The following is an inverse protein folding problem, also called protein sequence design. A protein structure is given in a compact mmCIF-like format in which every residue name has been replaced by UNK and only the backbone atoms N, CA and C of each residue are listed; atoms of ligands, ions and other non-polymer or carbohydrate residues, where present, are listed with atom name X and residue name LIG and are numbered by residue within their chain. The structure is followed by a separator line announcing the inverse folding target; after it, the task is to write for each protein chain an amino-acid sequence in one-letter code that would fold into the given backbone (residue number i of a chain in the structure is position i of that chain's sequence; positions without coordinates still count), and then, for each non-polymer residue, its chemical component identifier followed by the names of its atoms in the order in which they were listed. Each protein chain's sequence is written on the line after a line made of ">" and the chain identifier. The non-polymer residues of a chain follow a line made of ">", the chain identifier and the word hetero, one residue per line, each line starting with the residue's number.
data_IF_690897102867
#
_entry.id   IF_690897102867
#
_cell.length_a   1.000
_cell.length_b   1.000
_cell.length_c   1.000
_cell.angle_alpha   90.00
_cell.angle_beta   90.00
_cell.angle_gamma   90.00
#
_symmetry.space_group_name_H-M   'P 1'
#
loop_
_entity.id
_entity.type
_entity.pdbx_description
1 polymer ?
#
# COMPACT_ATOMS: atom_id res chain seq x y z
N UNK A 1 -10.70 22.97 -28.27
CA UNK A 1 -9.97 23.57 -26.78
C UNK A 1 -10.45 22.79 -25.95
N UNK A 2 -10.28 21.75 -25.58
CA UNK A 2 -10.50 20.28 -24.31
C UNK A 2 -9.07 21.13 -22.98
N UNK A 3 -10.00 21.65 -21.89
CA UNK A 3 -9.49 22.09 -20.88
C UNK A 3 -9.49 20.47 -20.21
N UNK A 4 -8.52 20.36 -19.93
CA UNK A 4 -7.60 19.21 -19.34
C UNK A 4 -7.42 20.01 -17.72
N UNK A 5 -8.55 19.66 -16.71
CA UNK A 5 -8.89 19.95 -15.49
C UNK A 5 -7.72 19.02 -14.48
N UNK A 6 -6.94 19.74 -14.72
CA UNK A 6 -5.25 19.53 -13.30
C UNK A 6 -6.08 18.76 -11.78
N UNK A 7 -7.40 18.69 -12.13
CA UNK A 7 -7.62 18.26 -10.70
C UNK A 7 -7.00 17.31 -9.17
N UNK A 8 -6.38 16.70 -10.02
CA UNK A 8 -5.66 15.67 -9.15
C UNK A 8 -3.88 15.88 -8.27
N UNK A 9 -3.73 17.39 -8.63
CA UNK A 9 -2.65 17.73 -7.78
C UNK A 9 -2.97 17.67 -6.11
N UNK A 10 -4.04 17.94 -5.50
CA UNK A 10 -4.57 18.02 -4.11
C UNK A 10 -5.16 16.92 -3.52
N UNK A 11 -5.76 16.51 -4.26
CA UNK A 11 -6.65 14.97 -3.87
C UNK A 11 -5.88 14.37 -2.92
N UNK A 12 -4.85 13.68 -3.13
CA UNK A 12 -4.23 12.82 -2.10
C UNK A 12 -3.60 13.38 -0.89
N UNK A 13 -3.53 14.63 -0.61
CA UNK A 13 -3.21 14.95 0.57
C UNK A 13 -4.48 14.93 1.47
N UNK A 14 -5.84 14.89 0.80
CA UNK A 14 -7.04 14.85 1.78
C UNK A 14 -7.13 13.44 1.79
N UNK A 15 -7.07 12.32 0.85
CA UNK A 15 -6.99 11.18 0.77
C UNK A 15 -6.41 10.70 1.58
N UNK A 16 -4.84 10.80 2.03
CA UNK A 16 -3.81 10.32 2.95
C UNK A 16 -4.02 10.74 4.46
N UNK A 17 -4.82 11.87 4.61
CA UNK A 17 -5.05 12.47 6.12
C UNK A 17 -6.39 11.40 6.74
N UNK A 18 -7.18 11.36 5.56
CA UNK A 18 -7.86 9.97 5.67
C UNK A 18 -7.44 8.90 6.47
N UNK A 19 -6.67 8.02 5.56
CA UNK A 19 -6.29 6.57 5.75
C UNK A 19 -5.40 6.86 7.31
N UNK A 20 -4.64 7.86 7.55
CA UNK A 20 -3.88 7.78 8.51
C UNK A 20 -4.42 8.35 10.16
N UNK A 21 -5.53 9.04 9.87
CA UNK A 21 -6.22 9.59 10.59
C UNK A 21 -5.48 11.25 11.66
N UNK A 22 -4.99 11.58 10.13
CA UNK A 22 -3.96 13.21 10.34
C UNK A 22 -4.47 14.22 9.79
N UNK A 23 -4.33 15.38 9.61
CA UNK A 23 -4.71 16.17 8.83
C UNK A 23 -4.42 15.82 7.83
N UNK A 24 -4.71 17.03 6.96
CA UNK A 24 -4.25 16.88 5.27
C UNK A 24 -2.69 17.54 5.03
N UNK A 25 -2.32 18.40 6.35
CA UNK A 25 -0.69 18.77 6.24
C UNK A 25 -0.16 18.20 6.95
N UNK A 26 -0.01 16.89 7.76
CA UNK A 26 0.14 16.38 8.71
C UNK A 26 0.90 15.15 7.77
N UNK A 27 1.79 14.87 7.30
CA UNK A 27 2.41 13.56 6.91
C UNK A 27 3.23 13.07 7.77
N UNK A 28 2.61 12.89 9.01
CA UNK A 28 3.59 12.41 10.35
C UNK A 28 3.73 11.21 10.58
N UNK A 29 3.12 10.54 9.64
CA UNK A 29 3.07 8.62 9.82
C UNK A 29 4.59 8.26 8.93
N UNK A 30 5.32 8.63 8.47
CA UNK A 30 6.50 8.90 7.28
C UNK A 30 7.64 9.43 7.68
N UNK A 31 8.06 8.29 8.73
CA UNK A 31 9.41 8.65 9.64
C UNK A 31 9.93 9.67 9.92
N UNK A 32 10.39 9.90 10.79
CA UNK A 32 10.61 11.33 11.08
C UNK A 32 12.09 11.58 10.33
N UNK A 33 12.71 12.01 9.53
CA UNK A 33 13.55 12.02 9.06
C UNK A 33 14.10 11.56 7.13
N UNK A 34 13.17 11.01 6.84
CA UNK A 34 13.29 10.27 5.69
C UNK A 34 12.74 11.06 4.85
N UNK A 35 12.56 11.58 3.61
CA UNK A 35 12.12 12.04 2.22
C UNK A 35 11.54 11.00 1.72
N UNK A 36 9.69 11.70 1.61
CA UNK A 36 8.86 10.56 1.03
C UNK A 36 8.61 11.18 -0.69
N UNK A 37 8.36 10.61 -1.29
CA UNK A 37 7.53 10.25 -2.93
C UNK A 37 6.40 9.73 -2.91
N UNK A 38 5.34 10.98 -3.55
CA UNK A 38 4.09 10.69 -4.35
C UNK A 38 4.29 9.63 -4.82
N UNK A 39 3.62 8.24 -5.58
CA UNK A 39 3.50 7.51 -6.55
C UNK A 39 2.58 7.21 -6.82
N UNK A 40 1.85 7.33 -8.22
CA UNK A 40 0.63 7.14 -8.95
C UNK A 40 0.87 5.83 -10.15
N UNK A 41 0.15 5.08 -9.80
CA UNK A 41 -0.46 4.12 -10.67
C UNK A 41 -1.95 4.02 -11.93
N UNK A 42 -2.08 3.36 -12.67
CA UNK A 42 -3.20 3.04 -13.32
C UNK A 42 -3.71 1.52 -13.14
N UNK A 43 -4.41 1.84 -12.22
CA UNK A 43 -4.92 0.14 -11.94
C UNK A 43 -4.94 -0.85 -13.22
N UNK A 44 -5.50 -0.78 -13.55
CA UNK A 44 -5.93 -1.37 -15.47
C UNK A 44 -4.56 -1.87 -15.54
N UNK A 45 -3.19 -1.10 -15.25
CA UNK A 45 -2.09 -1.20 -16.00
C UNK A 45 -1.22 -2.37 -14.86
N UNK A 46 -1.46 -2.19 -13.80
CA UNK A 46 -0.50 -3.28 -12.82
C UNK A 46 -0.56 -4.38 -12.93
N UNK A 47 0.58 -4.93 -12.82
CA UNK A 47 0.46 -6.34 -13.20
C UNK A 47 -0.06 -6.80 -11.99
N UNK A 48 -0.68 -8.15 -12.24
CA UNK A 48 -1.11 -9.16 -10.93
C UNK A 48 0.17 -9.83 -10.38
N UNK A 49 0.56 -9.95 -9.30
CA UNK A 49 1.62 -10.26 -8.64
C UNK A 49 1.05 -11.82 -8.58
N UNK A 50 2.22 -12.86 -8.10
CA UNK A 50 2.27 -14.33 -7.95
C UNK A 50 1.21 -14.30 -6.67
N UNK A 51 0.27 -15.24 -6.22
CA UNK A 51 -0.34 -15.71 -5.35
C UNK A 51 0.40 -16.14 -4.45
N UNK A 52 0.35 -15.68 -3.29
CA UNK A 52 0.98 -15.87 -1.98
C UNK A 52 0.43 -17.21 -1.59
N UNK A 53 1.24 -17.82 -1.33
CA UNK A 53 0.78 -20.04 -0.64
C UNK A 53 -0.11 -19.19 0.34
N UNK A 54 -1.18 -20.35 0.37
CA UNK A 54 -2.04 -20.06 1.71
C UNK A 54 -2.73 -19.45 2.49
N UNK A 55 -2.65 -18.48 1.51
CA UNK A 55 -3.34 -16.92 1.90
C UNK A 55 -4.49 -16.59 1.59
N UNK A 56 -5.25 -15.84 1.97
CA UNK A 56 -7.17 -15.53 1.56
C UNK A 56 -6.98 -13.92 2.25
N UNK A 57 -7.43 -13.29 0.99
CA UNK A 57 -7.73 -11.76 1.09
C UNK A 57 -9.21 -11.36 1.50
N UNK A 58 -8.96 -10.81 2.10
CA UNK A 58 -10.57 -10.05 2.62
C UNK A 58 -10.65 -8.56 2.14
N UNK A 59 -11.70 -8.09 2.51
CA UNK A 59 -12.22 -6.75 2.47
C UNK A 59 -13.15 -6.30 3.54
N UNK A 60 -13.34 -4.93 4.02
CA UNK A 60 -13.93 -4.77 5.13
C UNK A 60 -14.27 -3.64 4.63
N UNK A 61 -15.39 -3.06 5.01
CA UNK A 61 -16.02 -1.10 5.00
C UNK A 61 -15.47 -0.44 6.08
N UNK A 62 -14.79 0.29 6.48
CA UNK A 62 -14.48 0.50 7.61
C UNK A 62 -15.04 2.13 8.00
N UNK A 63 -16.55 2.74 6.75
CA UNK A 63 -16.59 4.11 7.19
C UNK A 63 -16.15 4.99 5.77
N UNK A 64 -15.07 5.76 6.56
CA UNK A 64 -14.16 6.65 6.23
C UNK A 64 -13.04 6.42 5.34
N UNK A 65 -12.83 4.98 5.50
CA UNK A 65 -12.05 4.27 4.51
C UNK A 65 -12.13 2.51 4.29
N UNK A 66 -11.66 1.76 3.81
CA UNK A 66 -12.03 0.74 3.83
C UNK A 66 -11.05 -0.14 3.60
N UNK A 67 -10.97 -1.60 4.26
CA UNK A 67 -9.18 -2.19 4.33
C UNK A 67 -9.55 -3.44 3.81
N UNK A 68 -8.06 -4.02 2.79
CA UNK A 68 -8.03 -4.94 2.45
C UNK A 68 -6.93 -5.71 3.51
N UNK A 69 -7.64 -7.24 3.70
CA UNK A 69 -6.61 -7.87 4.79
C UNK A 69 -5.97 -8.97 4.21
N UNK A 70 -5.28 -9.45 4.55
CA UNK A 70 -4.42 -10.66 4.04
C UNK A 70 -3.97 -11.54 5.73
N UNK A 71 -4.68 -13.35 5.45
CA UNK A 71 -4.74 -14.13 6.47
C UNK A 71 -4.06 -15.10 5.59
N UNK A 72 -2.91 -15.47 6.35
CA UNK A 72 -1.94 -16.71 6.34
C UNK A 72 -2.25 -17.60 7.46
N UNK A 73 -2.79 -19.10 7.25
CA UNK A 73 -3.10 -20.33 8.01
C UNK A 73 -4.14 -20.16 8.98
N UNK A 74 -5.19 -18.85 8.42
CA UNK A 74 -6.45 -18.82 8.78
C UNK A 74 -6.08 -17.35 10.29
N UNK A 75 -4.78 -17.04 9.73
CA UNK A 75 -4.76 -15.96 10.85
C UNK A 75 -4.10 -14.26 10.22
N UNK A 76 -4.99 -13.28 11.14
CA UNK A 76 -4.64 -12.00 10.09
C UNK A 76 -3.27 -11.53 10.02
N UNK A 77 -2.70 -11.62 8.49
CA UNK A 77 -0.69 -11.34 8.72
C UNK A 77 -0.45 -10.23 8.31
N UNK A 78 -1.06 -8.90 7.68
CA UNK A 78 -0.97 -7.98 6.97
C UNK A 78 -2.44 -7.42 6.39
N UNK A 79 -2.33 -6.03 6.18
CA UNK A 79 -3.64 -5.26 6.02
C UNK A 79 -3.08 -3.87 5.02
N UNK A 80 -4.02 -3.26 4.11
CA UNK A 80 -3.92 -2.38 3.47
C UNK A 80 -5.22 -1.26 3.77
N UNK A 81 -4.80 0.13 3.83
CA UNK A 81 -6.61 1.15 3.75
C UNK A 81 -6.03 1.63 2.43
N UNK A 82 -7.32 1.37 2.36
CA UNK A 82 -7.85 2.53 1.33
C UNK A 82 -9.02 3.17 1.06
N UNK A 83 -8.67 4.15 -0.09
CA UNK A 83 -10.19 4.78 -0.39
C UNK A 83 -9.78 5.64 -1.76
N UNK A 84 -11.43 5.86 -2.59
CA UNK A 84 -11.43 6.47 -3.33
C UNK A 84 -12.36 7.33 -4.26
N UNK A 85 -12.86 8.35 -4.23
CA UNK A 85 -13.51 9.44 -4.27
C UNK A 85 -13.90 9.18 -6.36
N UNK A 86 -15.12 8.88 -6.86
CA UNK A 86 -15.37 8.73 -8.26
C UNK A 86 -15.76 9.87 -8.88
N UNK A 87 -15.92 10.83 -8.17
CA UNK A 87 -16.20 12.74 -8.46
C UNK A 87 -15.19 13.25 -8.94
N UNK A 88 -13.83 12.55 -8.13
CA UNK A 88 -11.98 13.04 -8.71
C UNK A 88 -11.68 11.80 -9.60
N UNK A 89 -12.12 10.80 -9.71
CA UNK A 89 -11.22 9.87 -10.48
C UNK A 89 -10.33 9.61 -9.72
N UNK A 90 -10.32 8.97 -8.47
CA UNK A 90 -9.13 9.09 -7.86
C UNK A 90 -9.04 8.47 -6.19
N UNK A 91 -8.05 7.48 -6.45
CA UNK A 91 -7.88 6.75 -5.13
C UNK A 91 -6.67 6.55 -4.36
N UNK A 92 -6.56 6.76 -3.16
CA UNK A 92 -5.19 6.57 -2.57
C UNK A 92 -5.51 5.07 -1.78
N UNK A 93 -4.18 4.51 -1.48
CA UNK A 93 -3.76 3.76 -0.52
C UNK A 93 -2.57 3.70 0.51
N UNK A 94 -2.68 3.49 1.88
CA UNK A 94 -2.07 3.63 2.64
C UNK A 94 -1.01 2.67 2.45
N UNK A 95 0.26 2.72 3.63
CA UNK A 95 1.09 1.62 4.06
C UNK A 95 0.57 -0.07 3.92
N UNK A 96 1.28 -0.97 4.03
CA UNK A 96 1.12 -2.70 4.10
C UNK A 96 1.33 -2.09 6.05
N UNK A 97 0.56 -2.55 6.68
CA UNK A 97 0.89 -3.03 8.01
C UNK A 97 0.88 -4.31 8.24
N UNK A 98 2.16 -4.85 8.87
CA UNK A 98 1.77 -6.33 9.54
C UNK A 98 1.21 -5.69 10.49
N UNK A 99 0.13 -7.22 11.01
CA UNK A 99 -0.20 -7.83 12.18
C UNK A 99 0.65 -8.98 13.03
N UNK A 100 0.24 -8.25 14.28
CA UNK A 100 0.80 -9.18 15.39
C UNK A 100 1.11 -10.67 15.00
N UNK A 101 2.12 -11.53 15.25
CA UNK A 101 1.67 -12.78 14.93
C UNK A 101 3.47 -13.59 14.26
N UNK A 102 3.32 -14.82 13.70
CA UNK A 102 4.76 -15.50 13.60
C UNK A 102 4.26 -15.82 12.15
N UNK A 103 3.47 -15.32 11.47
CA UNK A 103 3.49 -15.54 10.01
C UNK A 103 4.58 -15.32 8.94
N UNK A 104 5.39 -14.70 9.42
CA UNK A 104 6.36 -14.65 8.19
C UNK A 104 8.02 -15.61 8.60
N UNK A 105 7.68 -16.65 10.07
CA UNK A 105 8.83 -16.57 10.58
C UNK A 105 9.27 -18.27 9.43
N UNK A 106 10.08 -18.56 8.76
CA UNK A 106 10.28 -19.64 8.70
C UNK A 106 11.62 -20.64 9.80
N UNK A 107 10.49 -21.28 10.72
CA UNK A 107 11.59 -21.60 11.47
C UNK A 107 10.60 -22.43 12.99
N UNK A 108 10.87 -23.49 13.56
CA UNK A 108 10.57 -23.46 14.94
C UNK A 108 11.06 -22.57 16.00
N UNK A 109 10.03 -22.02 16.79
CA UNK A 109 10.45 -21.17 18.18
C UNK A 109 11.54 -22.12 18.73
N UNK A 110 12.36 -23.06 18.79
CA UNK A 110 13.28 -23.71 19.53
C UNK A 110 14.78 -23.99 18.96
N UNK A 111 14.89 -23.52 17.48
CA UNK A 111 16.07 -23.72 16.85
C UNK A 111 16.58 -22.01 17.19
N UNK A 112 17.13 -21.68 18.23
CA UNK A 112 17.57 -20.12 18.90
C UNK A 112 18.63 -20.29 17.73
N UNK A 113 19.19 -20.08 16.59
CA UNK A 113 19.64 -19.86 15.84
C UNK A 113 19.24 -18.92 14.18
N UNK A 114 19.00 -17.59 14.43
CA UNK A 114 18.05 -17.42 13.19
C UNK A 114 19.31 -17.41 11.87
N UNK A 115 18.80 -18.32 11.35
CA UNK A 115 19.91 -18.53 10.01
C UNK A 115 19.64 -17.17 8.68
N UNK A 116 20.41 -16.66 7.94
CA UNK A 116 20.92 -15.51 7.57
C UNK A 116 19.24 -16.00 6.41
N UNK A 117 19.53 -17.25 5.73
CA UNK A 117 18.20 -17.65 5.03
C UNK A 117 17.22 -18.26 5.63
N UNK A 118 16.68 -18.15 6.67
CA UNK A 118 15.26 -18.01 7.43
C UNK A 118 14.99 -16.53 7.30
N UNK A 119 15.67 -15.56 7.71
CA UNK A 119 15.39 -14.10 8.00
C UNK A 119 15.28 -13.53 6.10
N UNK A 120 15.67 -14.01 5.12
CA UNK A 120 15.74 -13.80 4.28
C UNK A 120 14.37 -14.04 3.57
N UNK A 121 13.81 -15.55 3.51
CA UNK A 121 12.55 -16.26 3.45
C UNK A 121 11.44 -15.43 3.98
N UNK A 122 11.32 -14.85 5.44
CA UNK A 122 10.91 -13.57 5.65
C UNK A 122 10.49 -12.68 4.96
N UNK A 123 11.70 -12.11 4.62
CA UNK A 123 11.90 -10.69 3.68
C UNK A 123 10.79 -11.02 2.36
N UNK A 124 11.79 -12.28 1.85
CA UNK A 124 10.69 -12.61 0.63
C UNK A 124 9.59 -12.79 0.48
N UNK A 125 8.70 -13.20 1.82
CA UNK A 125 7.43 -13.55 1.78
C UNK A 125 6.52 -12.42 2.20
N UNK A 126 7.08 -11.13 3.25
CA UNK A 126 6.58 -9.98 3.33
C UNK A 126 6.53 -9.12 2.02
N UNK A 127 7.37 -9.59 1.05
CA UNK A 127 7.25 -8.60 0.06
C UNK A 127 6.29 -9.07 -0.82
N UNK A 128 5.87 -10.12 -0.52
CA UNK A 128 5.03 -11.07 -1.64
C UNK A 128 3.97 -10.35 -1.32
N UNK A 129 3.59 -10.64 0.27
CA UNK A 129 2.24 -10.06 0.30
C UNK A 129 2.03 -8.35 0.22
N UNK A 130 3.24 -7.77 0.29
CA UNK A 130 3.03 -6.07 -0.03
C UNK A 130 2.32 -5.92 -1.37
N UNK A 131 2.76 -6.60 -2.09
CA UNK A 131 2.58 -6.61 -3.78
C UNK A 131 1.06 -7.05 -3.94
N UNK A 132 0.53 -8.29 -3.59
CA UNK A 132 -0.62 -8.67 -3.41
C UNK A 132 -1.65 -7.46 -2.48
N UNK A 133 -1.25 -7.36 -1.73
CA UNK A 133 -2.05 -6.16 -0.69
C UNK A 133 -2.37 -5.06 -1.87
N UNK A 134 -1.21 -4.65 -2.46
CA UNK A 134 -1.18 -2.64 -2.99
C UNK A 134 -1.85 -2.69 -4.11
N UNK A 135 -2.13 -4.68 -4.77
CA UNK A 135 -2.45 -5.16 -6.26
C UNK A 135 -3.81 -4.67 -5.78
N UNK A 136 -4.45 -5.65 -4.78
CA UNK A 136 -5.84 -5.77 -4.35
C UNK A 136 -6.58 -4.56 -3.74
N UNK A 137 -5.74 -3.47 -3.30
CA UNK A 137 -6.33 -2.33 -3.09
C UNK A 137 -6.58 -1.42 -3.78
N UNK A 138 -5.77 -1.56 -4.94
CA UNK A 138 -5.65 -0.37 -6.43
C UNK A 138 -7.08 -1.08 -7.16
N UNK A 139 -7.22 -2.36 -6.80
CA UNK A 139 -7.84 -3.24 -7.79
C UNK A 139 -9.32 -2.90 -7.17
N UNK A 140 -9.64 -3.20 -5.70
CA UNK A 140 -11.17 -1.95 -5.35
C UNK A 140 -11.40 -0.84 -5.65
N UNK A 141 -10.22 -0.03 -5.16
CA UNK A 141 -10.13 1.32 -5.80
C UNK A 141 -10.66 1.75 -6.69
N UNK A 142 -10.40 0.94 -8.59
CA UNK A 142 -10.94 1.21 -9.48
C UNK A 142 -12.16 0.87 -9.85
N UNK A 143 -12.44 -0.37 -9.14
CA UNK A 143 -13.78 -0.79 -9.17
C UNK A 143 -14.74 -0.16 -8.02
N UNK A 144 -14.32 1.06 -7.99
CA UNK A 144 -14.95 1.84 -6.90
C UNK A 144 -14.88 3.32 -7.69
N UNK A 145 -14.82 3.41 -8.56
CA UNK A 145 -14.54 4.58 -10.19
C UNK A 145 -13.42 5.01 -9.83
N UNK A 146 -11.86 4.82 -9.12
CA UNK A 146 -10.69 4.97 -9.16
C UNK A 146 -9.66 5.29 -10.47
N UNK A 147 -9.67 5.95 -11.71
CA UNK A 147 -8.85 6.41 -12.64
C UNK A 147 -7.63 6.21 -12.32
N UNK A 148 -7.33 6.44 -11.43
CA UNK A 148 -5.32 6.86 -10.92
C UNK A 148 -6.10 6.36 -8.98
N UNK A 149 -4.60 5.46 -9.19
CA UNK A 149 -4.50 5.57 -7.93
C UNK A 149 -3.09 6.19 -6.97
N UNK A 150 -3.06 6.14 -6.28
CA UNK A 150 -2.15 7.22 -5.28
C UNK A 150 -1.50 6.60 -3.91
N UNK A 151 -0.33 6.75 -3.84
CA UNK A 151 0.30 5.87 -2.61
C UNK A 151 1.58 7.34 -2.21
N UNK A 152 1.67 7.40 -0.74
CA UNK A 152 2.68 8.11 -0.31
C UNK A 152 3.87 6.74 0.44
N UNK A 153 5.07 6.94 -0.12
CA UNK A 153 6.33 6.11 0.10
C UNK A 153 8.23 6.42 0.88
N UNK A 154 8.50 5.79 1.21
CA UNK A 154 10.25 6.47 1.39
C UNK A 154 10.69 6.44 0.14
N UNK A 155 11.64 7.96 -0.23
CA UNK A 155 12.17 7.39 -1.46
C UNK A 155 13.22 6.26 -1.52
N UNK A 156 13.63 5.29 -0.28
CA UNK A 156 14.50 3.78 -0.60
C UNK A 156 13.06 3.33 -1.09
N UNK A 157 11.73 3.60 -1.63
CA UNK A 157 10.71 2.57 -2.06
C UNK A 157 10.98 2.97 -3.47
N UNK A 158 11.00 3.83 -3.65
CA UNK A 158 11.06 4.12 -5.13
C UNK A 158 10.91 3.95 -6.56
N UNK A 159 12.25 3.06 -6.50
CA UNK A 159 12.77 2.31 -7.65
C UNK A 159 12.08 0.90 -7.51
N UNK A 160 11.59 0.32 -6.96
CA UNK A 160 10.76 -0.85 -6.82
C UNK A 160 9.66 -0.80 -6.58
N UNK A 161 9.13 0.45 -6.67
CA UNK A 161 7.49 0.53 -7.59
C UNK A 161 7.36 1.27 -8.45
N UNK A 162 8.36 1.91 -8.95
CA UNK A 162 8.98 2.40 -10.68
C UNK A 162 9.08 1.40 -11.41
N UNK A 163 9.67 -0.10 -11.30
CA UNK A 163 9.86 -1.23 -11.59
C UNK A 163 8.15 -2.13 -11.84
N UNK A 164 7.30 -1.65 -10.63
CA UNK A 164 6.56 -2.26 -10.89
C UNK A 164 5.50 -1.51 -11.29
N UNK A 165 5.16 -0.56 -12.18
CA UNK A 165 4.39 0.07 -12.79
C UNK A 165 3.91 1.28 -12.63
N UNK A 166 4.58 1.93 -10.94
CA UNK A 166 4.30 3.31 -10.28
C UNK A 166 5.45 4.22 -11.11
N UNK A 167 4.09 5.65 -10.66
CA UNK A 167 5.07 6.93 -11.39
C UNK A 167 5.06 7.47 -10.66
N UNK A 168 6.43 8.57 -10.57
CA UNK A 168 6.66 9.55 -9.26
C UNK A 168 5.93 10.47 -9.43
N UNK A 169 5.16 11.28 -8.97
CA UNK A 169 4.17 12.24 -9.04
C UNK A 169 5.19 13.97 -8.40
N UNK A 170 5.60 13.75 -7.24
CA UNK A 170 5.93 14.49 -6.16
C UNK A 170 6.73 14.15 -5.60
N UNK A 171 8.06 15.10 -5.22
CA UNK A 171 8.68 14.53 -3.38
C UNK A 171 7.90 15.37 -2.60
N UNK A 172 7.62 14.33 -1.13
CA UNK A 172 7.38 15.21 0.13
C UNK A 172 8.20 15.43 1.23
N UNK A 173 8.03 16.60 1.11
CA UNK A 173 8.52 17.59 2.49
C UNK A 173 7.88 17.48 3.75
N UNK A 174 8.43 16.54 4.59
CA UNK A 174 7.93 16.89 6.16
C UNK A 174 7.95 17.87 6.74
N UNK A 175 7.33 18.80 6.69
CA UNK A 175 7.98 20.24 7.27
C UNK A 175 7.34 20.38 8.69
#
# INVERSE_FOLDING_TARGET
>A
MGEVMSVSSEYWKNAWAVLNGAKPESIEEASSGASHVVMKVLPQELAEPAAVSNSVITHAPMGDYDVVEVAIFDQPAARIRWVADPDEGAGMIGAVKALPGNHFRTGNASDAAESADGAEAARQQMQAVVQQLRFAAADEAWNAGADEVYTVVKTSEKEALAEAGWEEVAEVSIS
#
